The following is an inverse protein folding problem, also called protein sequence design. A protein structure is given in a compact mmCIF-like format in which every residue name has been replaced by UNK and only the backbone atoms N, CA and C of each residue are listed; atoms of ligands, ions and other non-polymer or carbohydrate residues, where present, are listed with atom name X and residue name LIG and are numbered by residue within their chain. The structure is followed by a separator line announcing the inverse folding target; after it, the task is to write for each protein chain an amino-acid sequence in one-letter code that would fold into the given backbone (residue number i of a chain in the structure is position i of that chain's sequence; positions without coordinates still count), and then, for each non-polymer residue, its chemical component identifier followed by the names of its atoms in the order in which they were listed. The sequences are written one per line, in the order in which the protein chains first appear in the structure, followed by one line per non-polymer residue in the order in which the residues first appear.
data_IF_610640841898
#
_entry.id   IF_610640841898
#
_cell.length_a   1.000
_cell.length_b   1.000
_cell.length_c   1.000
_cell.angle_alpha   90.00
_cell.angle_beta   90.00
_cell.angle_gamma   90.00
#
_symmetry.space_group_name_H-M   'P 1'
#
loop_
_entity.id
_entity.type
_entity.pdbx_description
1 polymer ?
#
# COMPACT_ATOMS: atom_id res chain seq x y z
N UNK A 1 7.17 -18.95 12.80
CA UNK A 1 5.91 -18.17 12.90
C UNK A 1 5.68 -17.32 11.60
N UNK A 2 4.82 -17.95 11.00
CA UNK A 2 3.87 -17.20 9.56
C UNK A 2 3.26 -15.55 10.14
N UNK A 3 4.43 -14.91 9.66
CA UNK A 3 3.68 -13.62 9.54
C UNK A 3 2.34 -13.34 8.86
N UNK A 4 1.67 -12.92 9.97
CA UNK A 4 0.09 -12.36 9.49
C UNK A 4 0.42 -11.18 7.79
N UNK A 5 0.20 -11.92 6.59
CA UNK A 5 0.29 -11.25 5.78
C UNK A 5 0.09 -9.72 5.93
N UNK A 6 0.48 -9.20 5.49
CA UNK A 6 0.36 -7.39 6.00
C UNK A 6 -0.69 -7.27 4.75
N UNK A 7 -1.76 -6.03 4.89
CA UNK A 7 -2.82 -6.15 3.77
C UNK A 7 -2.92 -4.33 4.02
N UNK A 8 -2.92 -3.64 3.24
CA UNK A 8 -3.62 -2.50 2.80
C UNK A 8 -5.10 -2.56 2.46
N UNK A 9 -5.76 -1.93 3.66
CA UNK A 9 -7.27 -1.85 2.82
C UNK A 9 -7.66 -0.65 2.48
N UNK A 10 -8.27 -0.19 1.46
CA UNK A 10 -8.40 1.03 0.75
C UNK A 10 -10.30 0.69 1.01
N UNK A 11 -10.88 2.11 2.08
CA UNK A 11 -11.66 1.93 2.33
C UNK A 11 -12.35 3.27 2.19
N UNK A 12 -13.31 3.95 2.09
CA UNK A 12 -14.13 5.48 2.07
C UNK A 12 -12.29 6.32 1.82
N UNK A 13 -12.26 6.05 0.44
CA UNK A 13 -11.01 7.07 -0.09
C UNK A 13 -10.17 7.11 1.04
N UNK A 14 -9.42 6.36 1.22
CA UNK A 14 -8.60 6.09 2.60
C UNK A 14 -7.97 4.62 2.50
N UNK A 15 -6.61 4.85 3.34
CA UNK A 15 -5.76 3.49 3.11
C UNK A 15 -5.69 3.03 4.69
N UNK A 16 -6.66 3.78 5.40
CA UNK A 16 -6.88 3.47 7.22
C UNK A 16 -4.68 3.78 7.67
N UNK A 17 -4.59 2.79 8.64
CA UNK A 17 -3.32 2.88 9.77
C UNK A 17 -2.30 2.90 9.22
N UNK A 18 -1.07 2.74 9.41
CA UNK A 18 0.14 2.74 8.37
C UNK A 18 0.35 1.20 8.95
N UNK A 19 0.59 0.68 7.99
CA UNK A 19 1.41 -0.74 7.85
C UNK A 19 2.69 -1.26 8.33
N UNK A 20 2.99 -1.89 8.76
CA UNK A 20 4.45 -2.49 9.37
C UNK A 20 4.68 -4.18 9.04
N UNK A 21 5.45 -3.96 8.24
CA UNK A 21 6.27 -5.48 7.68
C UNK A 21 7.84 -5.46 7.52
N UNK A 22 8.28 -6.56 7.50
CA UNK A 22 10.02 -6.87 6.96
C UNK A 22 10.47 -6.21 6.13
N UNK A 23 11.61 -6.03 5.83
CA UNK A 23 11.89 -5.85 4.47
C UNK A 23 12.00 -6.70 3.77
N UNK A 24 11.68 -6.59 2.37
CA UNK A 24 11.05 -7.12 0.91
C UNK A 24 10.02 -8.37 1.29
N UNK A 25 9.29 -7.95 2.43
CA UNK A 25 7.82 -8.15 2.37
C UNK A 25 6.57 -8.47 1.49
N UNK A 26 5.98 -8.98 0.63
CA UNK A 26 4.75 -9.31 0.00
C UNK A 26 3.10 -8.51 0.93
N UNK A 27 2.96 -7.72 0.17
CA UNK A 27 2.10 -6.47 0.87
C UNK A 27 0.73 -7.07 -0.21
N UNK A 28 -0.43 -7.43 0.41
CA UNK A 28 -1.60 -7.51 0.04
C UNK A 28 -2.17 -6.14 0.12
N UNK A 29 -2.69 -5.75 -1.33
CA UNK A 29 -4.38 -4.54 -1.17
C UNK A 29 -5.03 -5.35 -1.75
N UNK A 30 -6.41 -4.09 -0.26
CA UNK A 30 -7.89 -5.09 -1.10
C UNK A 30 -8.11 -3.56 -1.05
N UNK A 31 -8.94 -3.70 -2.27
CA UNK A 31 -9.85 -2.14 -2.11
C UNK A 31 -11.46 -2.66 -1.98
N UNK A 32 -11.70 -1.94 -1.36
CA UNK A 32 -13.30 -2.04 -0.85
C UNK A 32 -13.95 -0.96 -1.67
N UNK A 33 -13.48 0.20 -1.79
CA UNK A 33 -14.66 1.17 -2.54
C UNK A 33 -14.93 0.93 -4.41
N UNK A 34 -15.88 1.62 -4.48
CA UNK A 34 -16.08 1.68 -6.11
C UNK A 34 -15.85 2.03 -7.03
N UNK A 35 -14.16 2.37 -6.77
CA UNK A 35 -13.50 3.53 -7.84
C UNK A 35 -12.50 2.63 -7.69
N UNK A 36 -11.20 2.75 -8.90
CA UNK A 36 -9.96 1.85 -8.74
C UNK A 36 -9.03 3.43 -8.37
N UNK A 37 -8.13 2.97 -7.28
CA UNK A 37 -6.86 3.01 -6.60
C UNK A 37 -5.64 2.72 -6.81
N UNK A 38 -4.69 3.43 -6.44
CA UNK A 38 -3.39 2.62 -6.38
C UNK A 38 -2.46 2.67 -4.86
N UNK A 39 -1.72 2.02 -4.79
CA UNK A 39 -0.90 2.77 -3.61
C UNK A 39 0.70 2.84 -4.29
N UNK A 40 1.02 3.70 -3.94
CA UNK A 40 2.22 4.60 -5.51
C UNK A 40 3.27 5.56 -3.94
N UNK A 41 4.50 4.77 -3.76
CA UNK A 41 5.27 4.90 -3.22
C UNK A 41 5.54 6.87 -4.05
N UNK A 42 5.87 7.93 -3.21
CA UNK A 42 6.53 8.79 -2.95
C UNK A 42 7.70 9.10 -3.73
N UNK A 43 8.76 8.07 -3.34
CA UNK A 43 9.72 8.01 -3.66
C UNK A 43 10.09 7.03 -5.48
N UNK A 44 10.17 7.74 -6.09
CA UNK A 44 10.47 7.18 -7.46
C UNK A 44 10.82 6.00 -7.91
N UNK A 45 10.01 5.16 -8.52
CA UNK A 45 10.92 3.71 -8.57
C UNK A 45 10.61 2.80 -7.35
N UNK A 46 10.00 3.23 -6.56
CA UNK A 46 9.82 1.98 -5.22
C UNK A 46 9.15 1.15 -5.12
N UNK A 47 7.80 0.92 -5.38
CA UNK A 47 7.08 0.51 -5.52
C UNK A 47 5.33 1.06 -6.30
N UNK A 48 4.58 0.41 -7.16
CA UNK A 48 3.22 1.27 -7.33
C UNK A 48 2.56 0.16 -7.54
N UNK A 49 1.41 -0.03 -7.47
CA UNK A 49 0.32 -1.21 -7.79
C UNK A 49 -1.18 -0.36 -8.01
N UNK A 50 -1.52 -0.48 -8.94
CA UNK A 50 -2.99 -0.04 -9.10
C UNK A 50 -4.27 -1.12 -8.85
N UNK A 51 -5.28 -0.98 -8.34
CA UNK A 51 -6.40 -1.99 -7.61
C UNK A 51 -7.84 -1.31 -8.31
N UNK A 52 -8.10 -2.09 -9.02
CA UNK A 52 -9.48 -2.09 -9.52
C UNK A 52 -10.36 -1.63 -8.52
N UNK A 53 -11.97 -1.30 -8.42
CA UNK A 53 -12.72 -1.13 -8.00
C UNK A 53 -13.04 -2.64 -7.06
N UNK A 54 -13.54 -2.68 -5.94
CA UNK A 54 -13.74 -3.84 -5.14
C UNK A 54 -12.86 -5.15 -6.05
N UNK A 55 -11.35 -4.46 -6.28
CA UNK A 55 -10.14 -5.81 -6.09
C UNK A 55 -9.12 -6.01 -5.48
N UNK A 56 -8.13 -6.44 -5.96
CA UNK A 56 -6.73 -6.40 -4.94
C UNK A 56 -6.19 -6.94 -5.65
N UNK A 57 -4.66 -6.46 -5.11
CA UNK A 57 -3.52 -6.63 -5.72
C UNK A 57 -2.06 -6.80 -4.82
N UNK A 58 -1.08 -6.95 -5.24
CA UNK A 58 0.14 -6.97 -4.15
C UNK A 58 1.29 -6.15 -4.70
N UNK A 59 2.06 -5.77 -3.65
CA UNK A 59 3.26 -5.03 -4.17
C UNK A 59 4.48 -5.35 -2.94
N UNK A 60 6.16 -5.24 -3.55
CA UNK A 60 6.83 -5.90 -2.36
C UNK A 60 7.61 -4.51 -1.94
N UNK A 61 7.78 -4.73 -0.57
CA UNK A 61 7.93 -3.45 0.45
C UNK A 61 9.27 -3.53 0.01
N UNK A 62 9.99 -2.40 0.27
CA UNK A 62 11.85 -2.01 0.09
C UNK A 62 12.52 -3.05 1.50
N UNK A 63 13.67 -3.02 0.46
CA UNK A 63 14.83 -3.92 1.22
C UNK A 63 15.76 -2.93 2.10
N UNK A 64 15.47 -1.89 2.33
CA UNK A 64 15.78 -0.66 3.33
C UNK A 64 14.70 -0.39 4.16
N UNK A 65 15.28 -0.76 5.75
CA UNK A 65 14.51 0.09 6.61
C UNK A 65 14.03 1.31 6.79
N UNK A 66 12.63 1.66 7.12
CA UNK A 66 12.46 2.84 6.77
C UNK A 66 10.84 3.72 6.86
N UNK A 67 10.77 4.66 6.74
CA UNK A 67 8.97 4.97 6.65
C UNK A 67 9.07 5.26 5.08
N UNK A 68 8.29 4.88 4.73
CA UNK A 68 7.91 5.47 3.28
C UNK A 68 6.32 5.83 3.12
N UNK A 69 6.28 7.15 2.53
CA UNK A 69 5.14 7.88 2.01
C UNK A 69 4.68 7.27 0.68
N UNK A 70 3.24 7.36 0.50
CA UNK A 70 2.67 6.68 -0.96
C UNK A 70 1.13 7.96 -1.08
N UNK A 71 1.05 7.55 -1.92
CA UNK A 71 -0.57 8.35 -2.45
C UNK A 71 -0.96 7.23 -3.39
N UNK A 72 -2.43 8.10 -3.84
CA UNK A 72 -3.23 7.48 -4.77
C UNK A 72 -2.62 8.35 -5.90
N UNK A 73 -2.63 7.92 -7.40
CA UNK A 73 -2.50 8.55 -8.24
C UNK A 73 -3.56 9.17 -8.98
N UNK A 74 -4.97 7.96 -8.95
CA UNK A 74 -6.16 9.00 -9.14
C UNK A 74 -6.78 10.22 -8.24
N UNK A 75 -6.11 10.15 -7.18
CA UNK A 75 -6.79 10.42 -5.76
C UNK A 75 -5.91 11.66 -4.70
N UNK A 76 -5.41 12.41 -5.32
CA UNK A 76 -4.57 13.37 -4.77
C UNK A 76 -4.53 13.64 -3.28
N UNK A 77 -5.69 13.73 -2.63
CA UNK A 77 -5.99 13.98 -1.39
C UNK A 77 -5.28 12.41 -0.95
N UNK A 78 -5.47 11.55 -0.65
CA UNK A 78 -4.94 9.94 -0.29
C UNK A 78 -3.95 9.76 -0.44
N UNK A 79 -3.66 9.81 1.23
CA UNK A 79 -1.96 9.46 1.42
C UNK A 79 -2.03 8.68 2.65
N UNK A 80 -0.80 7.60 2.62
CA UNK A 80 -0.76 6.16 2.97
C UNK A 80 0.72 6.35 3.47
N UNK A 81 1.57 5.45 4.71
CA UNK A 81 2.60 5.30 5.05
C UNK A 81 2.62 4.12 5.08
N UNK A 82 3.88 3.33 4.74
CA UNK A 82 4.74 2.00 4.73
C UNK A 82 5.95 2.22 5.49
N UNK A 83 5.85 1.16 6.75
CA UNK A 83 6.66 1.14 8.10
C UNK A 83 7.80 -0.28 7.57
N UNK A 84 8.78 -0.06 7.02
CA UNK A 84 9.74 -0.93 7.11
C UNK A 84 10.74 -1.46 8.15
N UNK A 85 10.63 -2.12 8.99
CA UNK A 85 11.51 -2.88 10.26
C UNK A 85 11.89 -4.51 10.26
#
# INVERSE_FOLDING_TARGET
MSAAAATVTIASMNYGAPVTVPPGAQIAVTNTDSVEHSVTSDAAGTFTVDVESNGNGTFTAPSAPGEYAFHCKYHPAMHGTLIVK
#
